data_IF_657808898678
#
_entry.id   IF_657808898678
#
_cell.length_a   1.000
_cell.length_b   1.000
_cell.length_c   1.000
_cell.angle_alpha   90.00
_cell.angle_beta   90.00
_cell.angle_gamma   90.00
#
_symmetry.space_group_name_H-M   'P 1'
#
loop_
_entity.id
_entity.type
_entity.pdbx_description
1 polymer ?
#
# COMPACT_ATOMS: atom_id res chain seq x y z
N UNK A 1 -86.26 -54.37 -36.05
CA UNK A 1 -85.07 -54.68 -36.42
C UNK A 1 -84.23 -53.81 -36.25
N UNK A 2 -83.69 -53.37 -34.68
CA UNK A 2 -83.27 -51.43 -34.44
C UNK A 2 -82.83 -51.91 -32.82
N UNK A 3 -81.62 -52.86 -33.05
CA UNK A 3 -80.99 -52.92 -31.29
C UNK A 3 -79.58 -53.62 -31.93
N UNK A 4 -78.90 -53.75 -32.49
CA UNK A 4 -78.02 -55.10 -32.48
C UNK A 4 -76.68 -54.61 -33.39
N UNK A 5 -76.42 -53.37 -33.85
CA UNK A 5 -75.13 -52.81 -34.20
C UNK A 5 -74.32 -51.36 -34.07
N UNK A 6 -75.60 -50.99 -33.29
CA UNK A 6 -74.85 -50.10 -31.92
C UNK A 6 -73.98 -50.72 -31.44
N UNK A 7 -72.96 -51.79 -31.45
CA UNK A 7 -71.90 -52.28 -30.77
C UNK A 7 -70.85 -52.12 -32.00
N UNK A 8 -71.50 -51.98 -33.63
CA UNK A 8 -70.23 -51.30 -34.20
C UNK A 8 -69.60 -50.13 -34.11
N UNK A 9 -70.58 -49.21 -33.34
CA UNK A 9 -70.26 -47.66 -33.57
C UNK A 9 -69.08 -47.55 -31.89
N UNK A 10 -69.38 -48.86 -31.19
CA UNK A 10 -68.06 -48.28 -29.78
C UNK A 10 -67.11 -48.82 -30.34
N UNK A 11 -66.51 -49.69 -31.00
CA UNK A 11 -65.88 -50.20 -31.30
C UNK A 11 -64.48 -48.83 -32.21
N UNK A 12 -65.42 -48.20 -32.83
CA UNK A 12 -64.42 -47.27 -33.63
C UNK A 12 -63.49 -46.10 -32.49
N UNK A 13 -64.55 -45.94 -31.70
CA UNK A 13 -64.29 -44.60 -30.36
C UNK A 13 -62.68 -45.11 -29.84
N UNK A 14 -62.24 -45.70 -29.94
CA UNK A 14 -61.23 -46.02 -29.86
C UNK A 14 -59.77 -45.33 -30.65
N UNK A 15 -59.77 -45.44 -31.73
CA UNK A 15 -58.74 -44.87 -32.26
C UNK A 15 -59.08 -42.87 -32.46
N UNK A 16 -59.41 -42.40 -32.10
CA UNK A 16 -59.81 -41.32 -31.95
C UNK A 16 -58.89 -40.58 -30.56
N UNK A 17 -58.46 -41.14 -29.75
CA UNK A 17 -57.85 -40.51 -28.57
C UNK A 17 -56.49 -39.81 -28.42
N UNK A 18 -56.14 -39.83 -29.58
CA UNK A 18 -54.35 -39.36 -30.23
C UNK A 18 -54.74 -37.71 -30.88
N UNK A 19 -55.87 -37.16 -30.21
CA UNK A 19 -56.01 -35.55 -30.50
C UNK A 19 -56.39 -34.70 -29.43
N UNK A 20 -54.89 -34.60 -28.97
CA UNK A 20 -55.11 -33.59 -27.91
C UNK A 20 -53.52 -33.34 -27.47
N UNK A 21 -52.62 -32.88 -28.85
CA UNK A 21 -51.55 -31.76 -29.05
C UNK A 21 -52.27 -30.40 -29.67
N UNK A 22 -53.29 -29.63 -28.13
CA UNK A 22 -53.08 -28.28 -28.66
C UNK A 22 -51.30 -28.31 -28.44
N UNK A 23 -50.63 -27.74 -29.44
CA UNK A 23 -49.47 -26.81 -29.74
C UNK A 23 -50.09 -25.50 -30.12
N UNK A 24 -50.50 -24.28 -28.85
CA UNK A 24 -50.77 -22.93 -28.76
C UNK A 24 -49.37 -22.74 -29.30
N UNK A 25 -48.93 -22.52 -30.24
CA UNK A 25 -47.88 -21.52 -30.47
C UNK A 25 -48.15 -19.95 -30.65
N UNK A 26 -48.27 -20.12 -29.23
CA UNK A 26 -47.63 -18.48 -28.96
C UNK A 26 -47.05 -17.74 -29.39
N UNK A 27 -47.15 -17.22 -30.61
CA UNK A 27 -46.30 -16.51 -31.97
C UNK A 27 -45.41 -14.71 -30.32
N UNK A 28 -44.32 -15.42 -30.08
CA UNK A 28 -43.77 -14.40 -29.57
C UNK A 28 -43.35 -13.99 -30.57
N UNK A 29 -44.02 -12.54 -30.74
CA UNK A 29 -43.41 -11.44 -31.65
C UNK A 29 -42.13 -10.86 -31.40
N UNK A 30 -41.30 -11.35 -31.79
CA UNK A 30 -39.42 -10.80 -31.59
C UNK A 30 -39.25 -9.76 -32.07
N UNK A 31 -39.74 -8.34 -31.45
CA UNK A 31 -39.40 -7.31 -31.58
C UNK A 31 -37.73 -7.23 -31.90
N UNK A 32 -37.62 -7.15 -33.38
CA UNK A 32 -35.98 -7.21 -33.63
C UNK A 32 -35.69 -5.53 -32.99
N UNK A 33 -34.72 -5.80 -31.76
CA UNK A 33 -33.97 -4.69 -31.18
C UNK A 33 -33.23 -4.02 -32.77
N UNK A 34 -33.32 -2.54 -32.80
CA UNK A 34 -32.38 -1.61 -33.57
C UNK A 34 -31.12 -2.28 -33.17
N UNK A 35 -30.48 -2.75 -34.35
CA UNK A 35 -28.89 -2.83 -34.50
C UNK A 35 -28.38 -1.80 -34.71
N UNK A 36 -27.30 -1.44 -33.71
CA UNK A 36 -26.72 0.34 -34.07
C UNK A 36 -26.00 0.36 -35.93
N UNK A 37 -25.85 0.98 -36.27
CA UNK A 37 -25.08 1.16 -37.45
C UNK A 37 -23.74 1.18 -36.80
N UNK A 38 -22.98 0.80 -38.04
CA UNK A 38 -21.25 0.88 -37.92
C UNK A 38 -20.54 2.36 -37.57
N UNK A 39 -21.13 3.57 -38.13
CA UNK A 39 -20.54 4.63 -38.10
C UNK A 39 -21.16 5.51 -36.83
N UNK A 40 -22.64 4.84 -36.38
CA UNK A 40 -22.84 5.20 -35.19
C UNK A 40 -21.49 4.90 -33.84
N UNK A 41 -21.23 3.04 -34.33
CA UNK A 41 -20.36 2.90 -33.05
C UNK A 41 -18.21 3.59 -33.26
N UNK A 42 -18.32 3.80 -34.53
CA UNK A 42 -17.07 4.43 -34.43
C UNK A 42 -17.38 6.08 -33.95
N UNK A 43 -18.52 6.97 -34.17
CA UNK A 43 -18.52 8.30 -34.04
C UNK A 43 -18.12 8.10 -32.32
N UNK A 44 -19.33 7.22 -31.73
CA UNK A 44 -18.59 6.52 -30.21
C UNK A 44 -17.66 6.77 -29.68
N UNK A 45 -16.89 5.71 -30.22
CA UNK A 45 -15.41 5.57 -30.33
C UNK A 45 -14.43 6.86 -29.86
N UNK A 46 -14.95 7.42 -30.81
CA UNK A 46 -14.24 8.66 -31.48
C UNK A 46 -14.23 9.82 -30.46
N UNK A 47 -15.77 9.78 -29.73
CA UNK A 47 -15.48 10.80 -28.80
C UNK A 47 -15.03 9.93 -27.01
N UNK A 48 -15.02 8.66 -27.21
CA UNK A 48 -14.22 8.17 -26.35
C UNK A 48 -13.06 8.12 -26.19
N UNK A 49 -12.74 7.92 -27.12
CA UNK A 49 -10.37 8.31 -27.09
C UNK A 49 -10.10 9.43 -26.96
N UNK A 50 -11.46 10.56 -27.48
CA UNK A 50 -10.73 12.24 -27.15
C UNK A 50 -10.81 12.46 -25.67
N UNK A 51 -12.18 12.04 -25.04
CA UNK A 51 -12.30 11.94 -23.50
C UNK A 51 -11.39 11.37 -22.98
N UNK A 52 -11.01 10.33 -23.02
CA UNK A 52 -10.05 9.61 -22.30
C UNK A 52 -8.45 10.20 -22.65
N UNK A 53 -7.96 10.91 -23.95
CA UNK A 53 -7.17 11.00 -23.92
C UNK A 53 -6.71 12.92 -22.96
N UNK A 54 -7.65 13.07 -22.49
CA UNK A 54 -7.04 14.15 -21.63
C UNK A 54 -7.44 13.91 -20.17
N UNK A 55 -8.18 12.91 -19.51
CA UNK A 55 -8.50 12.78 -18.32
C UNK A 55 -6.98 11.77 -17.42
N UNK A 56 -6.28 10.74 -18.49
CA UNK A 56 -4.82 10.02 -18.20
C UNK A 56 -3.92 11.59 -17.20
N UNK A 57 -3.44 12.64 -18.21
CA UNK A 57 -2.21 13.33 -18.23
C UNK A 57 -2.75 14.17 -16.67
N UNK A 58 -3.99 14.35 -16.26
CA UNK A 58 -4.34 15.29 -14.93
C UNK A 58 -4.30 14.35 -13.93
N UNK A 59 -4.06 12.88 -14.06
CA UNK A 59 -4.37 12.18 -12.67
C UNK A 59 -3.08 12.04 -12.31
N UNK A 60 -1.97 11.71 -12.98
CA UNK A 60 -0.56 11.35 -12.50
C UNK A 60 0.17 11.86 -11.95
N UNK A 61 -0.68 13.89 -11.97
CA UNK A 61 0.44 14.28 -10.72
C UNK A 61 -0.24 15.00 -9.41
N UNK A 62 -1.75 14.28 -9.31
CA UNK A 62 -2.28 14.36 -8.19
C UNK A 62 -1.97 13.58 -7.33
N UNK A 63 -1.99 12.25 -7.80
CA UNK A 63 -0.96 10.96 -7.04
C UNK A 63 0.18 11.28 -6.71
N UNK A 64 1.18 11.84 -7.28
CA UNK A 64 2.59 11.78 -7.14
C UNK A 64 2.57 13.22 -5.65
N UNK A 65 1.91 13.94 -6.17
CA UNK A 65 1.45 15.05 -4.82
C UNK A 65 1.10 14.26 -3.67
N UNK A 66 0.26 13.30 -3.87
CA UNK A 66 -0.56 12.99 -2.33
C UNK A 66 0.49 11.62 -1.78
N UNK A 67 1.21 11.05 -2.45
CA UNK A 67 2.01 10.35 -2.40
C UNK A 67 3.34 11.08 -1.72
N UNK A 68 3.83 12.25 -2.22
CA UNK A 68 4.96 13.17 -1.63
C UNK A 68 4.18 13.34 0.09
N UNK A 69 3.32 13.84 0.31
CA UNK A 69 2.56 14.75 1.41
C UNK A 69 2.53 13.29 2.59
N UNK A 70 2.17 11.88 1.82
CA UNK A 70 1.79 10.89 2.63
C UNK A 70 3.32 10.34 3.23
N UNK A 71 4.41 10.67 2.45
CA UNK A 71 5.51 10.14 2.55
C UNK A 71 6.29 11.17 3.80
N UNK A 72 6.10 12.53 3.50
CA UNK A 72 6.56 13.43 4.13
C UNK A 72 5.79 13.48 5.65
N UNK A 73 4.72 13.04 5.95
CA UNK A 73 4.19 12.82 7.36
C UNK A 73 4.74 11.62 7.46
N UNK A 74 4.98 10.68 7.59
CA UNK A 74 5.74 9.22 7.72
C UNK A 74 6.75 9.43 7.86
N UNK A 75 7.82 10.26 7.56
CA UNK A 75 9.02 10.61 8.11
C UNK A 75 9.23 11.47 8.61
N UNK A 76 7.91 12.63 8.83
CA UNK A 76 7.88 13.27 10.29
C UNK A 76 7.67 12.27 11.78
N UNK A 77 6.58 11.44 11.10
CA UNK A 77 6.83 10.54 12.30
C UNK A 77 7.75 9.81 12.95
N UNK A 78 8.12 9.43 12.30
CA UNK A 78 9.40 8.32 12.43
C UNK A 78 10.64 9.21 12.90
N UNK A 79 10.86 10.59 12.64
CA UNK A 79 11.70 11.72 13.11
C UNK A 79 11.23 11.88 14.61
N UNK A 80 9.93 11.95 15.11
CA UNK A 80 9.70 12.66 16.34
C UNK A 80 10.18 11.05 17.23
N UNK A 81 9.30 9.59 16.60
CA UNK A 81 10.09 8.55 17.40
C UNK A 81 11.06 8.34 17.72
N UNK A 82 12.24 8.71 16.90
CA UNK A 82 13.79 8.72 16.92
C UNK A 82 14.02 9.96 17.83
N UNK A 83 13.74 10.83 17.71
CA UNK A 83 14.03 11.76 18.94
C UNK A 83 13.57 11.58 20.30
N UNK A 84 12.96 10.60 20.37
CA UNK A 84 12.18 10.47 21.60
C UNK A 84 12.68 9.33 22.08
N UNK A 85 13.11 8.18 21.17
CA UNK A 85 14.04 7.40 21.54
C UNK A 85 15.62 7.55 21.75
N UNK A 86 16.02 8.51 21.43
CA UNK A 86 17.02 9.29 21.36
C UNK A 86 17.47 9.97 22.66
N UNK A 87 16.56 10.52 23.20
CA UNK A 87 16.38 11.02 24.60
C UNK A 87 16.19 10.44 25.50
N UNK A 88 15.50 9.29 25.61
CA UNK A 88 15.50 8.18 26.07
C UNK A 88 16.79 7.38 26.56
N UNK A 89 17.30 7.05 25.46
CA UNK A 89 18.79 5.60 25.28
C UNK A 89 20.21 6.55 24.94
N UNK A 90 20.08 7.56 24.92
CA UNK A 90 21.59 8.22 24.67
C UNK A 90 22.53 8.01 26.03
N UNK A 91 22.45 7.46 27.01
CA UNK A 91 23.02 7.25 27.68
C UNK A 91 23.20 5.72 28.38
N UNK A 92 22.34 4.91 27.59
CA UNK A 92 22.55 3.39 27.41
C UNK A 92 23.49 2.92 26.94
N UNK A 93 24.81 2.39 27.35
CA UNK A 93 25.74 1.84 26.41
C UNK A 93 25.06 0.50 25.63
N UNK A 94 26.18 0.67 24.34
CA UNK A 94 25.23 -0.07 23.70
C UNK A 94 27.02 -1.06 22.71
N UNK A 95 27.09 -2.05 23.15
CA UNK A 95 28.41 -2.39 23.13
C UNK A 95 28.46 -3.62 22.43
N UNK A 96 27.36 -4.06 21.84
CA UNK A 96 27.32 -5.57 20.80
C UNK A 96 27.68 -6.73 21.98
N UNK A 97 27.95 -6.50 23.22
CA UNK A 97 28.80 -7.75 23.76
C UNK A 97 27.37 -8.19 24.92
N UNK A 98 26.90 -7.08 25.93
CA UNK A 98 25.83 -7.20 26.76
C UNK A 98 25.06 -6.66 26.49
N UNK A 99 24.57 -6.16 24.92
CA UNK A 99 23.94 -5.61 24.55
C UNK A 99 23.47 -5.63 22.85
N UNK A 100 21.89 -6.18 22.56
CA UNK A 100 21.77 -7.12 20.82
C UNK A 100 22.55 -6.00 20.20
N UNK A 101 22.00 -4.15 20.24
CA UNK A 101 22.94 -3.23 19.04
C UNK A 101 24.49 -3.34 19.56
N UNK A 102 24.97 -2.23 18.77
CA UNK A 102 26.16 -1.62 18.82
C UNK A 102 26.24 0.16 18.89
N UNK A 103 26.82 0.54 18.79
CA UNK A 103 26.61 2.31 18.95
C UNK A 103 27.09 2.60 17.58
N UNK A 104 27.29 1.75 16.83
CA UNK A 104 27.32 2.43 15.19
C UNK A 104 25.78 1.73 14.56
N UNK A 105 25.01 0.65 15.29
CA UNK A 105 23.63 0.46 15.00
C UNK A 105 22.56 1.15 15.44
N UNK A 106 22.54 2.01 16.30
CA UNK A 106 22.09 3.32 17.07
C UNK A 106 20.46 3.53 16.77
N UNK A 107 20.59 4.07 15.30
CA UNK A 107 19.76 4.88 14.72
C UNK A 107 18.81 3.87 13.84
N UNK A 108 19.57 2.88 13.62
CA UNK A 108 18.59 1.75 12.86
C UNK A 108 17.68 1.73 13.32
N UNK A 109 15.74 1.85 12.32
CA UNK A 109 15.10 1.63 12.70
C UNK A 109 13.86 0.28 13.68
N UNK A 110 15.04 -0.38 13.44
CA UNK A 110 14.71 -1.82 14.42
C UNK A 110 14.31 -1.48 15.77
N UNK A 111 15.63 -0.81 16.58
CA UNK A 111 15.32 -0.02 17.36
C UNK A 111 14.45 0.73 18.08
N UNK A 112 13.24 0.97 17.38
CA UNK A 112 12.30 1.71 17.66
C UNK A 112 10.93 0.68 17.58
N UNK A 113 11.29 -0.57 17.03
CA UNK A 113 10.09 -1.89 17.42
C UNK A 113 10.59 -2.63 18.66
N UNK A 114 12.02 -3.06 19.05
CA UNK A 114 12.51 -3.45 19.98
C UNK A 114 13.62 -2.71 20.82
N UNK A 115 13.80 -3.52 21.86
CA UNK A 115 14.53 -2.91 23.14
C UNK A 115 16.18 -3.26 22.01
N UNK A 116 17.12 -1.89 21.87
CA UNK A 116 18.50 -2.28 21.76
C UNK A 116 19.12 -3.29 22.38
N UNK A 117 18.81 -3.32 24.14
CA UNK A 117 19.61 -4.52 24.69
C UNK A 117 19.21 -5.62 25.14
N UNK A 118 17.89 -5.85 24.78
CA UNK A 118 17.56 -7.45 24.89
C UNK A 118 17.29 -7.57 23.34
N UNK A 119 16.66 -7.31 22.59
CA UNK A 119 16.28 -7.47 21.51
C UNK A 119 15.49 -7.71 21.18
N UNK A 120 14.50 -7.32 22.31
CA UNK A 120 12.63 -7.63 22.31
C UNK A 120 12.34 -6.66 22.76
N UNK A 121 10.72 -7.24 23.02
CA UNK A 121 9.58 -5.96 23.32
C UNK A 121 9.87 -5.68 25.02
N UNK A 122 11.42 -6.37 26.07
CA UNK A 122 11.39 -6.28 27.34
C UNK A 122 11.34 -4.39 27.48
N UNK A 123 11.03 -4.19 28.47
CA UNK A 123 11.13 -2.60 28.79
C UNK A 123 11.89 -2.11 29.78
N UNK A 124 12.71 -1.95 29.86
CA UNK A 124 14.80 -1.14 30.44
C UNK A 124 14.46 -0.25 31.26
N UNK A 125 13.26 0.66 30.64
CA UNK A 125 12.89 2.15 31.01
C UNK A 125 13.61 2.46 33.14
N UNK A 126 13.75 2.97 33.29
CA UNK A 126 14.11 3.47 34.94
C UNK A 126 13.49 5.03 34.71
N UNK A 127 12.55 5.05 35.69
CA UNK A 127 11.85 6.33 36.13
C UNK A 127 12.82 7.10 36.80
N UNK A 128 13.65 6.90 37.75
CA UNK A 128 14.41 7.57 38.33
C UNK A 128 15.17 8.40 37.32
N UNK A 129 16.38 7.48 37.00
CA UNK A 129 17.26 8.01 35.83
C UNK A 129 16.17 8.85 34.46
N UNK A 130 15.28 8.22 34.24
CA UNK A 130 14.66 8.83 32.71
C UNK A 130 15.32 8.14 31.68
N UNK A 131 16.58 7.24 32.13
CA UNK A 131 17.25 6.72 30.98
C UNK A 131 16.68 4.81 30.95
N UNK A 132 16.98 4.53 29.31
CA UNK A 132 16.53 3.03 28.62
C UNK A 132 15.07 3.35 27.95
N UNK A 133 15.46 2.23 26.99
CA UNK A 133 14.48 1.91 26.33
C UNK A 133 12.68 1.90 26.82
N UNK A 134 11.94 2.93 26.53
CA UNK A 134 10.53 2.93 26.91
C UNK A 134 9.47 2.16 26.89
N UNK A 135 9.45 1.32 25.37
CA UNK A 135 8.84 0.32 24.60
C UNK A 135 9.25 0.70 23.50
N UNK A 136 8.08 -0.02 22.52
CA UNK A 136 8.02 0.18 21.02
C UNK A 136 7.85 1.87 20.68
N UNK A 137 8.71 2.82 20.13
CA UNK A 137 8.41 4.13 19.45
C UNK A 137 7.38 3.91 18.48
N UNK A 138 7.65 3.07 17.52
CA UNK A 138 6.36 2.39 16.42
C UNK A 138 6.04 1.47 16.66
N UNK A 139 4.85 1.10 16.40
CA UNK A 139 3.96 0.19 16.46
C UNK A 139 3.74 -0.96 15.15
N UNK A 140 4.05 -0.26 14.39
CA UNK A 140 3.48 -1.16 12.92
C UNK A 140 4.51 -0.93 12.03
N UNK A 141 5.13 -1.73 11.49
CA UNK A 141 6.07 -2.09 10.56
C UNK A 141 5.20 -2.18 9.40
N UNK A 142 5.11 -1.60 7.80
CA UNK A 142 4.70 -1.08 6.71
C UNK A 142 4.93 -2.18 5.86
N UNK A 143 6.42 -2.50 5.93
CA UNK A 143 6.94 -3.36 4.94
C UNK A 143 6.86 -4.60 5.47
N UNK A 144 6.99 -6.07 4.51
CA UNK A 144 6.94 -7.31 4.62
C UNK A 144 7.93 -7.72 5.28
N UNK A 145 7.54 -7.72 6.13
CA UNK A 145 8.60 -8.97 7.75
C UNK A 145 8.73 -9.91 7.48
N UNK A 146 8.32 -10.60 6.93
CA UNK A 146 8.30 -12.31 6.78
C UNK A 146 9.65 -12.21 5.42
N UNK A 147 9.45 -11.43 4.64
CA UNK A 147 10.52 -11.65 3.50
C UNK A 147 12.31 -10.63 4.13
N UNK A 148 11.81 -9.37 4.68
CA UNK A 148 12.91 -8.77 5.34
C UNK A 148 13.81 -9.17 6.70
N UNK A 149 13.11 -9.88 7.54
CA UNK A 149 13.50 -10.62 8.68
C UNK A 149 13.90 -9.60 9.49
N UNK A 150 13.12 -8.24 9.57
CA UNK A 150 13.43 -7.08 10.23
C UNK A 150 12.12 -5.92 10.06
N UNK A 151 11.66 -5.37 11.26
CA UNK A 151 10.85 -4.08 10.91
C UNK A 151 11.45 -2.92 9.95
N UNK A 152 10.66 -2.89 8.35
CA UNK A 152 11.11 -1.71 8.11
C UNK A 152 10.26 -0.96 7.79
N UNK A 153 9.92 0.66 7.49
CA UNK A 153 8.85 1.06 7.00
C UNK A 153 8.98 1.63 5.49
N UNK A 154 8.09 1.71 5.03
CA UNK A 154 8.11 1.97 3.36
C UNK A 154 7.39 3.31 3.36
N UNK A 155 8.04 4.14 2.16
CA UNK A 155 7.37 5.33 1.33
C UNK A 155 5.91 4.81 0.74
N UNK A 156 5.02 5.92 -0.24
CA UNK A 156 4.10 5.97 -0.78
C UNK A 156 4.46 5.02 -2.10
N UNK A 157 5.91 4.89 -2.24
CA UNK A 157 6.18 4.54 -3.84
C UNK A 157 6.78 2.77 -3.39
N UNK A 158 6.22 2.12 -2.13
CA UNK A 158 6.78 1.11 -1.36
C UNK A 158 8.22 1.13 -1.34
N UNK A 159 8.97 1.71 -1.26
CA UNK A 159 10.53 1.51 -1.21
C UNK A 159 10.53 2.11 0.20
N UNK A 160 11.96 1.28 0.99
CA UNK A 160 12.40 1.23 2.54
C UNK A 160 13.10 2.35 2.61
N UNK A 161 12.38 2.92 3.99
CA UNK A 161 12.51 4.36 4.60
C UNK A 161 14.25 4.28 5.06
N UNK A 162 15.00 5.47 5.05
CA UNK A 162 16.85 4.50 5.61
C UNK A 162 16.76 5.67 6.77
N UNK A 163 17.54 5.67 7.57
CA UNK A 163 17.69 6.27 8.65
C UNK A 163 19.54 7.38 8.49
N UNK A 164 19.94 8.13 7.90
CA UNK A 164 21.42 8.21 8.09
C UNK A 164 21.99 9.15 9.15
N UNK A 165 22.63 8.76 9.43
CA UNK A 165 23.37 9.40 10.76
C UNK A 165 24.87 10.11 10.02
N UNK A 166 24.61 10.95 9.69
CA UNK A 166 25.85 11.89 9.08
C UNK A 166 27.03 11.88 9.30
N UNK A 167 26.84 12.64 10.60
CA UNK A 167 28.51 12.50 11.44
C UNK A 167 28.09 12.06 12.74
N UNK A 168 29.05 10.53 13.25
CA UNK A 168 28.22 10.34 14.52
C UNK A 168 29.25 10.84 15.38
N UNK A 169 30.34 11.46 15.19
CA UNK A 169 30.71 12.05 16.26
C UNK A 169 30.82 13.54 16.21
N UNK A 170 29.46 14.54 15.81
CA UNK A 170 29.40 15.47 16.04
C UNK A 170 28.35 16.13 16.86
N UNK A 171 28.61 16.66 18.04
CA UNK A 171 27.79 17.45 18.75
C UNK A 171 27.30 18.81 18.53
N UNK A 172 25.98 19.35 18.23
CA UNK A 172 24.84 17.55 17.82
C UNK A 172 25.26 16.96 17.12
N UNK A 173 23.95 15.74 17.18
CA UNK A 173 24.24 14.66 15.51
C UNK A 173 22.69 15.13 14.99
N UNK A 174 23.65 14.91 13.61
CA UNK A 174 22.66 15.79 12.54
C UNK A 174 22.33 14.07 11.96
N UNK A 175 21.06 13.99 11.56
CA UNK A 175 20.08 12.53 11.38
C UNK A 175 19.50 13.22 10.62
N UNK A 176 19.21 11.89 9.72
CA UNK A 176 18.22 12.32 9.03
C UNK A 176 17.36 11.15 8.17
N UNK A 177 16.10 11.28 7.94
CA UNK A 177 15.37 9.95 7.55
C UNK A 177 15.01 10.23 6.05
N UNK A 178 15.51 9.48 5.32
CA UNK A 178 15.04 9.66 3.85
C UNK A 178 14.55 8.28 2.99
N UNK A 179 13.69 8.95 2.12
CA UNK A 179 12.88 8.08 0.91
C UNK A 179 13.56 8.40 0.23
N UNK A 180 13.46 7.19 -0.73
CA UNK A 180 14.35 7.13 -1.97
C UNK A 180 13.35 8.28 -3.17
N UNK A 181 12.10 8.30 -2.91
CA UNK A 181 11.14 8.76 -3.69
C UNK A 181 10.55 7.46 -4.77
N UNK A 182 9.86 8.57 -5.93
CA UNK A 182 9.55 7.87 -7.38
C UNK A 182 10.47 6.76 -7.64
N UNK A 183 11.42 7.24 -7.76
CA UNK A 183 12.80 6.56 -9.00
C UNK A 183 13.32 5.13 -8.25
N UNK A 184 13.19 5.24 -6.56
CA UNK A 184 13.72 4.41 -5.56
C UNK A 184 14.92 4.30 -5.54
N UNK A 185 16.00 5.18 -6.18
CA UNK A 185 17.72 5.67 -6.03
C UNK A 185 17.58 6.34 -4.86
N UNK A 186 17.69 5.81 -3.82
CA UNK A 186 18.54 7.23 -2.69
C UNK A 186 19.86 7.92 -3.49
N UNK A 187 19.56 9.25 -3.92
CA UNK A 187 20.74 10.00 -4.34
C UNK A 187 21.63 11.11 -3.27
N UNK A 188 20.94 10.83 -2.26
CA UNK A 188 21.19 11.24 -0.90
C UNK A 188 22.56 10.99 -0.30
N UNK A 189 23.82 11.61 -0.38
CA UNK A 189 25.04 11.12 -0.10
C UNK A 189 25.13 10.74 1.48
N UNK A 190 25.32 10.23 1.90
CA UNK A 190 25.42 9.46 3.39
C UNK A 190 25.53 9.82 4.65
N UNK A 191 27.25 11.00 4.17
CA UNK A 191 27.65 11.99 5.34
C UNK A 191 28.24 12.95 4.76
N UNK A 192 27.13 13.47 3.94
CA UNK A 192 27.03 15.06 3.57
C UNK A 192 26.49 15.71 4.85
N UNK A 193 26.79 16.65 5.19
CA UNK A 193 26.31 17.79 6.29
C UNK A 193 25.04 18.24 5.45
N UNK A 194 23.77 17.91 6.23
CA UNK A 194 22.69 18.64 6.09
C UNK A 194 22.50 19.71 5.51
N UNK A 195 23.10 20.46 5.94
CA UNK A 195 23.42 22.38 5.79
C UNK A 195 23.79 22.45 4.61
N UNK A 196 24.76 21.52 4.12
CA UNK A 196 25.22 21.20 2.77
C UNK A 196 25.05 20.76 2.00
N UNK A 197 23.88 20.34 1.85
CA UNK A 197 23.26 19.61 0.75
C UNK A 197 22.79 20.54 -0.45
N UNK A 198 22.85 19.90 -1.68
CA UNK A 198 22.39 21.54 -2.99
C UNK A 198 21.18 20.48 -3.40
N UNK A 199 20.21 21.13 -4.12
CA UNK A 199 19.32 21.06 -4.62
C UNK A 199 19.41 19.57 -5.70
N UNK A 200 20.81 19.28 -6.36
CA UNK A 200 21.14 17.99 -6.79
C UNK A 200 21.98 16.94 -6.28
N UNK A 201 22.14 17.36 -5.14
CA UNK A 201 22.01 16.13 -3.90
C UNK A 201 21.18 15.59 -3.40
N UNK A 202 20.11 16.14 -3.29
CA UNK A 202 18.47 15.79 -3.18
C UNK A 202 18.04 15.15 -4.39
N UNK A 203 17.78 15.70 -5.61
CA UNK A 203 17.16 15.20 -6.41
C UNK A 203 15.99 14.92 -6.11
N UNK A 204 14.88 13.75 -6.14
CA UNK A 204 14.13 13.68 -5.82
C UNK A 204 13.53 13.16 -4.99
N UNK A 205 14.58 12.78 -4.05
CA UNK A 205 14.25 12.36 -2.62
C UNK A 205 13.94 12.63 -1.62
N UNK A 206 13.05 12.39 -0.68
CA UNK A 206 12.34 13.48 0.83
C UNK A 206 13.19 13.12 1.89
N UNK A 207 13.59 13.90 2.67
CA UNK A 207 14.25 13.57 3.98
C UNK A 207 13.21 14.81 4.65
N UNK A 208 13.50 14.00 6.16
CA UNK A 208 13.37 14.68 7.49
C UNK A 208 14.44 15.21 8.44
N UNK A 209 15.01 16.71 7.78
CA UNK A 209 16.36 16.41 9.17
C UNK A 209 16.17 16.78 10.36
N UNK A 210 16.98 16.26 11.27
CA UNK A 210 16.57 15.85 13.23
C UNK A 210 18.34 16.55 13.71
N UNK A 211 18.28 17.36 14.02
CA UNK A 211 19.31 17.59 15.09
C UNK A 211 19.06 17.34 16.51
N UNK A 212 20.01 16.29 16.93
CA UNK A 212 19.96 15.84 18.65
C UNK A 212 21.30 15.88 19.20
N UNK A 213 20.46 16.31 20.10
CA UNK A 213 21.22 17.14 21.81
C UNK A 213 21.26 16.04 22.47
#
# INVERSE_FOLDING_TARGET
MIEDQKKFTDSFSIQQIAVRERLQITGHVMRLRSAFTLIELIVVLCILVAISGILIPVYSGTIQNANQVVTISSLNQIGDAMGDYWRDTKFVTLDGITTTATESDRFDIDWLFANPVTGDGTIDFSFHSKIGWRGPYLWTSTGDQVSAGAPYMVDAWSHSILVQDVLPTAVPRDLRIVSAGPDGVVTIPPSTATAALTSTDVGDDLYVALTLH
#
